data_IF_972977713198
#
_entry.id   IF_972977713198
#
_cell.length_a   1.000
_cell.length_b   1.000
_cell.length_c   1.000
_cell.angle_alpha   90.00
_cell.angle_beta   90.00
_cell.angle_gamma   90.00
#
_symmetry.space_group_name_H-M   'P 1'
#
loop_
_entity.id
_entity.type
_entity.pdbx_description
1 polymer ?
#
# COMPACT_ATOMS: atom_id res chain seq x y z
N UNK A 1 12.11 -30.75 8.34
CA UNK A 1 12.62 -30.04 7.31
C UNK A 1 11.59 -28.47 7.35
N UNK A 2 12.08 -27.64 8.08
CA UNK A 2 11.26 -26.08 8.37
C UNK A 2 10.86 -25.54 7.45
N UNK A 3 9.99 -25.18 6.75
CA UNK A 3 9.81 -24.44 5.34
C UNK A 3 9.32 -23.45 6.01
N UNK A 4 10.51 -22.49 6.17
CA UNK A 4 10.33 -21.50 6.16
C UNK A 4 10.37 -20.13 5.22
N UNK A 5 8.83 -20.10 5.18
CA UNK A 5 8.33 -19.23 4.18
C UNK A 5 8.79 -17.99 4.58
N UNK A 6 9.44 -17.34 3.68
CA UNK A 6 10.09 -15.90 3.79
C UNK A 6 8.78 -15.07 3.98
N UNK A 7 8.70 -13.94 4.68
CA UNK A 7 7.39 -13.41 5.14
C UNK A 7 8.08 -12.36 3.74
N UNK A 8 6.69 -12.79 2.94
CA UNK A 8 6.99 -11.57 1.60
C UNK A 8 5.79 -10.54 1.70
N UNK A 9 6.40 -9.36 1.41
CA UNK A 9 5.72 -7.65 1.58
C UNK A 9 4.93 -8.02 0.32
N UNK A 10 3.94 -7.25 0.80
CA UNK A 10 2.88 -7.07 -0.66
C UNK A 10 2.92 -5.79 -0.65
N UNK A 11 3.11 -4.72 -1.60
CA UNK A 11 3.61 -3.30 -1.96
C UNK A 11 2.51 -2.93 -3.57
N UNK A 12 1.76 -1.91 -3.12
CA UNK A 12 1.04 -1.33 -4.05
C UNK A 12 0.76 -0.08 -3.99
N UNK A 13 0.08 0.78 -5.08
CA UNK A 13 0.29 2.07 -5.59
C UNK A 13 -1.23 2.53 -5.94
N UNK A 14 -1.79 3.61 -5.43
CA UNK A 14 -2.90 4.96 -6.87
C UNK A 14 -2.01 5.98 -6.95
N UNK A 15 -2.33 6.97 -8.08
CA UNK A 15 -2.68 8.37 -7.76
C UNK A 15 -3.82 8.40 -7.40
N UNK A 16 -3.51 9.44 -7.05
CA UNK A 16 -4.67 10.50 -6.28
C UNK A 16 -5.15 11.19 -7.09
N UNK A 17 -4.82 11.50 -7.95
CA UNK A 17 -5.66 12.30 -9.08
C UNK A 17 -4.66 13.42 -9.23
N UNK A 18 -5.22 15.08 -8.85
CA UNK A 18 -4.73 16.07 -9.41
C UNK A 18 -3.19 16.44 -8.39
N UNK A 19 -2.05 16.87 -9.35
CA UNK A 19 -0.77 17.37 -8.61
C UNK A 19 0.63 16.27 -8.38
N UNK A 20 -0.04 14.84 -8.57
CA UNK A 20 1.16 14.14 -8.75
C UNK A 20 1.52 13.18 -7.76
N UNK A 21 0.01 13.06 -7.09
CA UNK A 21 0.31 12.46 -5.76
C UNK A 21 0.08 11.47 -5.72
N UNK A 22 0.75 10.64 -4.96
CA UNK A 22 0.88 8.84 -5.26
C UNK A 22 0.65 8.53 -3.74
N UNK A 23 -0.48 7.53 -3.10
CA UNK A 23 -0.17 7.05 -2.47
C UNK A 23 -0.13 5.43 -2.29
N UNK A 24 0.89 4.94 -1.45
CA UNK A 24 1.52 3.78 -1.62
C UNK A 24 1.03 3.26 -0.71
N UNK A 25 1.38 1.71 -0.73
CA UNK A 25 1.00 0.99 1.32
C UNK A 25 1.78 -0.51 0.93
N UNK A 26 2.32 -0.83 2.14
CA UNK A 26 3.12 -2.20 2.68
C UNK A 26 2.53 -2.87 3.81
N UNK A 27 2.42 -3.76 3.43
CA UNK A 27 1.61 -5.29 4.65
C UNK A 27 2.29 -6.15 3.84
N UNK A 28 2.54 -7.04 5.25
CA UNK A 28 3.30 -8.28 5.22
C UNK A 28 2.22 -9.39 5.06
N UNK A 29 2.38 -10.75 4.34
CA UNK A 29 1.04 -11.73 4.37
C UNK A 29 0.96 -12.20 5.48
N UNK A 30 1.76 -12.68 6.30
CA UNK A 30 1.65 -13.03 7.49
C UNK A 30 0.58 -12.36 8.73
N UNK A 31 0.48 -10.73 8.32
CA UNK A 31 -0.05 -10.06 9.03
C UNK A 31 0.38 -9.33 10.44
N UNK A 32 2.22 -9.99 10.55
CA UNK A 32 2.51 -9.79 11.60
C UNK A 32 3.38 -8.05 12.32
N UNK A 33 2.72 -7.45 11.00
CA UNK A 33 3.61 -5.67 11.05
C UNK A 33 2.45 -5.20 10.67
N UNK A 34 2.42 -4.04 10.82
CA UNK A 34 0.90 -3.04 11.39
C UNK A 34 1.11 -2.54 9.33
N UNK A 35 0.20 -3.06 9.08
CA UNK A 35 -0.09 -2.26 7.50
C UNK A 35 0.19 -0.30 7.42
N UNK A 36 1.29 0.08 6.88
CA UNK A 36 1.02 1.18 6.31
C UNK A 36 0.95 2.31 5.31
N UNK A 37 0.62 3.25 4.81
CA UNK A 37 -0.06 4.10 3.69
C UNK A 37 1.18 5.34 3.84
N UNK A 38 1.96 5.41 2.38
CA UNK A 38 2.50 6.60 2.48
C UNK A 38 1.80 7.12 1.16
N UNK A 39 1.45 8.25 1.59
CA UNK A 39 1.11 9.65 0.48
C UNK A 39 2.85 10.32 -0.30
N UNK A 40 3.18 10.54 -1.06
CA UNK A 40 4.56 11.01 -1.95
C UNK A 40 3.80 12.07 -2.70
N UNK A 41 4.49 13.07 -2.45
CA UNK A 41 4.51 14.43 -3.98
C UNK A 41 5.49 13.48 -5.08
N UNK A 42 5.06 13.53 -6.40
CA UNK A 42 6.09 13.48 -7.54
C UNK A 42 6.05 14.79 -8.08
N UNK A 43 5.56 15.99 -7.55
CA UNK A 43 6.34 17.23 -7.74
C UNK A 43 7.70 17.33 -8.36
N UNK A 44 8.36 17.62 -9.34
CA UNK A 44 9.78 17.70 -9.48
C UNK A 44 10.76 17.22 -8.69
N UNK A 45 11.46 16.17 -9.22
CA UNK A 45 12.44 15.58 -8.87
C UNK A 45 12.72 15.11 -10.36
N UNK A 46 13.68 15.44 -11.40
CA UNK A 46 14.44 15.04 -12.68
C UNK A 46 15.15 13.17 -12.26
N UNK A 47 14.98 12.73 -11.14
CA UNK A 47 15.89 11.95 -10.28
C UNK A 47 15.09 10.72 -9.74
N UNK A 48 13.60 10.85 -9.69
CA UNK A 48 12.95 9.71 -9.69
C UNK A 48 12.82 9.51 -7.87
N UNK A 49 13.24 10.36 -7.07
CA UNK A 49 13.16 10.87 -5.61
C UNK A 49 11.73 11.09 -4.89
N UNK A 50 11.30 10.11 -4.71
CA UNK A 50 9.84 10.19 -4.43
C UNK A 50 9.74 11.02 -2.31
N UNK A 51 9.92 11.99 -2.45
CA UNK A 51 9.85 12.25 -0.58
C UNK A 51 8.07 11.98 -0.38
N UNK A 52 8.28 11.54 0.90
CA UNK A 52 6.70 11.86 1.78
C UNK A 52 6.35 13.43 1.65
N UNK A 53 5.06 13.17 1.55
CA UNK A 53 4.17 14.79 1.43
C UNK A 53 4.29 15.51 2.69
N UNK A 54 4.70 16.70 2.95
CA UNK A 54 4.73 17.20 4.44
C UNK A 54 3.20 17.80 4.62
N UNK A 55 2.38 18.44 3.48
CA UNK A 55 1.00 18.19 3.91
C UNK A 55 0.31 17.90 2.48
N UNK A 56 -1.00 16.64 2.33
CA UNK A 56 -1.67 17.04 1.28
C UNK A 56 -3.09 16.97 1.94
N UNK A 57 -3.48 17.96 0.79
CA UNK A 57 -5.47 18.13 0.53
C UNK A 57 -5.40 17.29 -0.76
N UNK A 58 -6.71 16.45 -0.11
CA UNK A 58 -7.30 15.61 -1.42
C UNK A 58 -8.50 16.67 -1.82
N UNK A 59 -8.83 17.19 -2.72
CA UNK A 59 -9.93 18.18 -2.48
C UNK A 59 -11.15 17.56 -3.66
N UNK A 60 -10.77 15.85 -4.44
CA UNK A 60 -11.73 15.47 -5.20
C UNK A 60 -11.75 14.12 -4.75
N UNK A 61 -13.47 14.22 -4.96
CA UNK A 61 -14.60 12.69 -4.90
C UNK A 61 -13.33 12.02 -5.52
N UNK A 62 -12.69 11.52 -6.62
CA UNK A 62 -12.17 10.76 -7.23
C UNK A 62 -10.91 10.15 -6.10
N UNK A 63 -10.16 11.10 -6.25
CA UNK A 63 -8.66 11.39 -5.40
C UNK A 63 -8.90 10.68 -4.03
N UNK A 64 -10.41 10.87 -3.57
CA UNK A 64 -10.62 10.56 -1.99
C UNK A 64 -11.20 9.14 -2.01
N UNK A 65 -11.63 8.28 -3.10
CA UNK A 65 -11.65 7.14 -3.30
C UNK A 65 -10.38 6.51 -3.82
N UNK A 66 -10.03 6.76 -4.68
CA UNK A 66 -8.51 6.22 -4.98
C UNK A 66 -7.72 5.93 -3.51
N UNK A 67 -8.20 6.87 -2.35
CA UNK A 67 -7.04 6.77 -0.80
C UNK A 67 -7.81 5.36 -0.04
N UNK A 68 -9.20 5.53 -0.26
CA UNK A 68 -9.81 4.58 0.36
C UNK A 68 -9.48 3.13 -0.20
N UNK A 69 -9.53 2.91 -1.34
CA UNK A 69 -8.84 1.47 -2.39
C UNK A 69 -7.55 1.38 -1.47
N UNK A 70 -6.59 2.45 -1.23
CA UNK A 70 -5.65 2.15 -1.32
C UNK A 70 -4.92 1.69 0.42
N UNK A 71 -5.95 2.24 1.51
CA UNK A 71 -6.27 1.69 2.74
C UNK A 71 -6.77 0.41 2.74
N UNK A 72 -7.96 0.41 2.22
CA UNK A 72 -8.84 -1.19 2.21
C UNK A 72 -7.84 -2.28 1.78
N UNK A 73 -7.08 -1.61 0.88
CA UNK A 73 -5.76 -3.13 0.28
C UNK A 73 -5.17 -2.88 1.64
N UNK A 74 -4.17 -2.04 2.40
CA UNK A 74 -3.27 -2.22 3.38
C UNK A 74 -3.97 -2.89 4.23
N UNK A 75 -5.32 -2.92 4.74
CA UNK A 75 -6.03 -3.08 5.58
C UNK A 75 -6.26 -4.56 5.53
N UNK A 76 -6.73 -5.06 4.55
CA UNK A 76 -6.60 -6.63 3.57
C UNK A 76 -5.83 -7.97 4.43
N UNK A 77 -6.95 -8.34 5.20
CA UNK A 77 -6.28 -9.41 6.14
C UNK A 77 -5.91 -10.93 4.92
N UNK A 78 -4.58 -11.41 5.42
CA UNK A 78 -4.22 -12.89 3.95
C UNK A 78 -5.23 -13.27 3.99
N UNK A 79 -5.76 -14.21 2.75
CA UNK A 79 -6.77 -14.89 2.38
C UNK A 79 -6.16 -15.97 3.48
N UNK A 80 -7.09 -16.55 4.41
CA UNK A 80 -7.41 -18.04 5.14
C UNK A 80 -6.62 -19.03 4.28
N UNK A 81 -5.01 -19.25 4.28
CA UNK A 81 -5.18 -20.58 3.50
C UNK A 81 -6.43 -21.71 4.13
N UNK A 82 -6.42 -22.47 2.60
CA UNK A 82 -7.77 -23.17 3.25
C UNK A 82 -6.89 -24.23 4.09
N UNK A 83 -7.78 -24.62 5.45
CA UNK A 83 -7.36 -25.37 6.57
C UNK A 83 -7.48 -26.76 5.96
N UNK A 84 -6.52 -27.26 5.41
CA UNK A 84 -6.66 -28.89 5.49
C UNK A 84 -6.72 -29.28 4.01
N UNK A 85 -5.65 -29.16 2.52
CA UNK A 85 -5.61 -30.22 1.33
C UNK A 85 -4.35 -30.89 1.74
N UNK A 86 -4.56 -31.52 3.00
CA UNK A 86 -3.63 -32.78 3.24
C UNK A 86 -3.53 -33.82 2.55
N UNK A 87 -2.96 -34.40 1.94
CA UNK A 87 -2.80 -35.96 1.40
C UNK A 87 -3.53 -37.12 1.89
#
# INVERSE_FOLDING_TARGET
MSNSATPTFQIGARALGYYGLMASYRRRSDGKWEPSVCITSSADTDEGAHTPAQSVTINSRAGLLALREVIDEALRQPDAEPAGAAP
#
